data_IF_521282251986
#
_entry.id   IF_521282251986
#
_cell.length_a   1.000
_cell.length_b   1.000
_cell.length_c   1.000
_cell.angle_alpha   90.00
_cell.angle_beta   90.00
_cell.angle_gamma   90.00
#
_symmetry.space_group_name_H-M   'P 1'
#
loop_
_entity.id
_entity.type
_entity.pdbx_description
1 polymer ?
#
# COMPACT_ATOMS: atom_id res chain seq x y z
N UNK A 1 9.66 29.33 9.42
CA UNK A 1 9.53 27.89 8.53
C UNK A 1 8.98 26.68 8.26
N UNK A 2 10.52 25.95 7.74
CA UNK A 2 10.80 24.70 7.79
C UNK A 2 10.50 24.03 9.07
N UNK A 3 10.98 24.59 10.30
CA UNK A 3 10.48 23.87 11.60
C UNK A 3 9.06 23.52 12.10
N UNK A 4 8.68 24.48 11.27
CA UNK A 4 7.01 24.84 11.74
C UNK A 4 5.87 23.42 10.97
N UNK A 5 7.04 23.48 9.60
CA UNK A 5 6.12 22.15 8.76
C UNK A 5 6.69 20.90 9.18
N UNK A 6 7.87 20.72 9.73
CA UNK A 6 8.40 19.71 10.21
C UNK A 6 7.62 19.24 11.22
N UNK A 7 7.43 20.22 12.25
CA UNK A 7 6.64 19.79 13.04
C UNK A 7 5.11 19.45 13.25
N UNK A 8 4.28 19.98 12.24
CA UNK A 8 3.41 19.73 12.01
C UNK A 8 2.81 18.54 11.27
N UNK A 9 4.01 18.20 10.34
CA UNK A 9 4.14 16.94 9.47
C UNK A 9 4.14 15.46 10.60
N UNK A 10 5.54 15.52 11.54
CA UNK A 10 5.40 14.44 12.72
C UNK A 10 4.10 14.54 13.04
N UNK A 11 3.45 15.64 14.00
CA UNK A 11 2.16 15.82 14.24
C UNK A 11 1.71 14.61 13.55
N UNK A 12 1.07 14.45 12.22
CA UNK A 12 -0.06 14.20 11.17
C UNK A 12 0.44 12.60 11.07
N UNK A 13 1.74 12.61 11.11
CA UNK A 13 2.17 11.16 11.07
C UNK A 13 2.21 10.57 12.45
N UNK A 14 2.25 10.87 13.64
CA UNK A 14 1.76 10.54 14.52
C UNK A 14 0.20 10.23 14.82
N UNK A 15 -0.71 11.02 14.52
CA UNK A 15 -2.08 10.40 14.46
C UNK A 15 -2.47 9.81 13.50
N UNK A 16 -1.56 9.72 12.35
CA UNK A 16 -1.86 8.90 11.39
C UNK A 16 -1.89 6.95 12.06
N UNK A 17 -0.42 7.06 12.65
CA UNK A 17 -0.12 5.78 13.20
C UNK A 17 -1.26 5.69 14.24
N UNK A 18 -1.39 6.40 15.08
CA UNK A 18 -2.47 5.85 16.24
C UNK A 18 -4.08 5.26 15.39
N UNK A 19 -4.57 5.81 14.69
CA UNK A 19 -5.41 5.46 13.81
C UNK A 19 -5.54 4.73 13.67
N UNK A 20 -4.37 4.05 12.58
CA UNK A 20 -3.86 2.99 11.98
C UNK A 20 -3.52 1.47 12.80
N UNK A 21 -3.32 1.62 14.03
CA UNK A 21 -2.60 0.55 15.23
C UNK A 21 -4.12 0.45 15.22
N UNK A 22 -5.16 1.47 15.89
CA UNK A 22 -6.36 1.33 16.66
C UNK A 22 -7.30 0.01 15.67
N UNK A 23 -7.32 0.66 14.13
CA UNK A 23 -7.89 -0.17 13.28
C UNK A 23 -7.72 -1.42 13.49
N UNK A 24 -6.05 -1.99 12.70
CA UNK A 24 -5.47 -2.73 13.00
C UNK A 24 -6.05 -4.10 13.98
N UNK A 25 -6.00 -3.50 15.46
CA UNK A 25 -6.69 -4.18 16.51
C UNK A 25 -8.06 -4.55 16.27
N UNK A 26 -8.51 -3.86 15.76
CA UNK A 26 -10.17 -3.90 15.40
C UNK A 26 -10.38 -4.80 14.45
N UNK A 27 -9.19 -4.77 13.68
CA UNK A 27 -9.09 -6.40 12.80
C UNK A 27 -8.70 -7.69 13.16
N UNK A 28 -7.58 -7.68 13.47
CA UNK A 28 -7.71 -8.38 14.45
C UNK A 28 -8.65 -9.53 15.38
N UNK A 29 -9.85 -8.83 15.48
CA UNK A 29 -10.98 -9.34 16.38
C UNK A 29 -12.06 -9.46 15.24
N UNK A 30 -12.06 -9.03 14.53
CA UNK A 30 -13.10 -9.19 13.43
C UNK A 30 -12.65 -10.79 12.66
N UNK A 31 -13.57 -12.08 13.20
CA UNK A 31 -13.77 -13.15 12.10
C UNK A 31 -13.64 -12.70 10.65
N UNK A 32 -12.64 -14.05 9.91
CA UNK A 32 -12.81 -14.15 8.30
C UNK A 32 -13.08 -12.85 7.67
N UNK A 33 -11.88 -11.58 8.13
CA UNK A 33 -11.78 -10.70 7.97
C UNK A 33 -11.65 -10.95 6.35
N UNK A 34 -10.84 -11.71 5.67
CA UNK A 34 -10.41 -11.93 4.30
C UNK A 34 -11.76 -12.67 3.51
N UNK A 35 -12.55 -12.65 4.43
CA UNK A 35 -14.64 -12.45 3.66
C UNK A 35 -14.65 -11.02 3.36
N UNK A 36 -14.51 -10.53 3.86
CA UNK A 36 -14.89 -8.81 3.39
C UNK A 36 -14.51 -8.30 2.18
N UNK A 37 -15.13 -7.39 1.19
CA UNK A 37 -14.70 -7.31 0.05
C UNK A 37 -14.69 -5.87 0.17
N UNK A 38 -15.28 -5.17 1.13
CA UNK A 38 -15.44 -3.97 2.18
C UNK A 38 -14.71 -3.54 3.49
N UNK A 39 -13.70 -2.86 3.60
CA UNK A 39 -13.47 -2.13 5.33
C UNK A 39 -13.78 -1.02 5.58
N UNK A 40 -14.89 -0.92 6.33
CA UNK A 40 -15.33 0.52 6.47
C UNK A 40 -15.63 0.74 8.48
N UNK A 41 -14.80 1.71 8.86
CA UNK A 41 -14.24 1.78 9.94
C UNK A 41 -14.53 3.43 10.18
N UNK A 42 -15.03 3.38 11.44
CA UNK A 42 -15.49 5.31 12.20
C UNK A 42 -14.92 5.11 13.34
N UNK A 43 -14.86 6.21 14.30
CA UNK A 43 -14.45 6.41 15.24
C UNK A 43 -15.01 8.43 15.34
N UNK A 44 -15.59 8.94 16.83
CA UNK A 44 -15.17 9.89 17.31
C UNK A 44 -13.67 10.72 17.48
N UNK A 45 -12.99 9.83 17.44
CA UNK A 45 -11.74 10.12 17.97
C UNK A 45 -10.59 10.70 16.91
N UNK A 46 -10.93 10.27 15.47
CA UNK A 46 -10.47 10.56 14.51
C UNK A 46 -10.15 11.87 13.80
N UNK A 47 -9.19 11.79 13.98
CA UNK A 47 -9.09 13.49 13.01
C UNK A 47 -9.87 13.19 11.74
N UNK A 48 -10.30 14.34 11.00
CA UNK A 48 -10.87 14.17 9.81
C UNK A 48 -9.83 14.71 8.44
N UNK A 49 -8.87 15.22 9.16
CA UNK A 49 -7.80 15.69 7.94
C UNK A 49 -6.92 14.32 7.83
N UNK A 50 -7.04 13.65 8.45
CA UNK A 50 -5.81 12.34 8.23
C UNK A 50 -6.49 11.09 8.02
N UNK A 51 -8.26 10.76 8.06
CA UNK A 51 -8.79 9.37 7.49
C UNK A 51 -8.20 8.98 5.95
N UNK A 52 -8.33 9.70 4.89
CA UNK A 52 -8.11 9.64 3.55
C UNK A 52 -6.56 8.75 3.53
N UNK A 53 -5.24 9.58 4.54
CA UNK A 53 -4.11 8.86 4.37
C UNK A 53 -4.26 7.42 5.15
N UNK A 54 -5.15 7.08 5.91
CA UNK A 54 -5.12 5.72 6.95
C UNK A 54 -6.10 5.24 6.01
N UNK A 55 -6.75 5.18 5.30
CA UNK A 55 -7.78 4.37 4.23
C UNK A 55 -6.80 3.62 3.03
N UNK A 56 -5.73 4.82 2.91
CA UNK A 56 -4.99 4.67 1.20
C UNK A 56 -4.35 3.16 2.13
N UNK A 57 -3.55 3.75 3.81
CA UNK A 57 -2.90 2.08 3.89
C UNK A 57 -3.19 1.08 4.26
N UNK A 58 -4.74 1.29 4.34
CA UNK A 58 -5.47 -0.33 4.88
C UNK A 58 -5.93 -0.84 3.67
N UNK A 59 -5.98 0.25 2.22
CA UNK A 59 -6.07 -0.77 0.86
C UNK A 59 -4.62 -1.05 0.36
N UNK A 60 -3.07 -0.97 1.07
CA UNK A 60 -2.18 -1.43 0.84
C UNK A 60 -1.81 -2.35 1.61
N UNK A 61 -2.45 -2.51 2.75
CA UNK A 61 -2.38 -3.86 3.54
C UNK A 61 -3.06 -5.11 3.34
N UNK A 62 -4.40 -4.45 3.22
CA UNK A 62 -5.30 -5.68 3.07
C UNK A 62 -6.42 -5.84 1.02
N UNK A 63 -5.86 -5.07 0.31
CA UNK A 63 -5.98 -4.91 -1.16
C UNK A 63 -7.79 -4.79 -1.42
N UNK A 64 -8.20 -4.16 -0.32
CA UNK A 64 -9.97 -3.93 -0.30
C UNK A 64 -10.46 -2.46 -0.40
N UNK A 65 -11.09 -2.08 -0.86
CA UNK A 65 -11.97 -0.88 -0.72
C UNK A 65 -12.01 -0.22 0.55
N UNK A 66 -11.56 0.94 0.96
CA UNK A 66 -11.68 1.09 2.38
C UNK A 66 -12.24 2.33 2.63
N UNK A 67 -13.05 2.81 3.45
CA UNK A 67 -13.63 3.77 4.08
C UNK A 67 -12.88 3.80 5.29
N UNK A 68 -12.81 5.53 5.81
CA UNK A 68 -12.50 5.97 7.47
C UNK A 68 -12.81 7.00 7.52
N UNK A 69 -13.95 6.80 8.61
CA UNK A 69 -15.23 7.80 8.74
C UNK A 69 -14.66 8.65 9.98
N UNK A 70 -14.64 9.74 9.88
CA UNK A 70 -14.88 10.65 11.45
C UNK A 70 -15.80 11.12 11.93
N UNK A 71 -16.55 10.74 13.17
CA UNK A 71 -17.33 10.95 13.81
C UNK A 71 -17.76 12.23 14.25
N UNK A 72 -18.65 13.18 14.18
CA UNK A 72 -18.95 14.64 15.02
C UNK A 72 -19.80 14.82 15.07
N UNK A 73 -21.01 14.91 16.45
CA UNK A 73 -22.13 15.36 16.89
C UNK A 73 -23.25 14.13 15.59
N UNK A 74 -23.07 12.73 15.70
CA UNK A 74 -23.97 11.72 15.28
C UNK A 74 -23.62 11.87 13.23
N UNK A 75 -22.57 12.72 12.97
CA UNK A 75 -22.30 12.81 11.68
C UNK A 75 -21.15 12.70 11.06
N UNK A 76 -20.75 11.59 10.02
CA UNK A 76 -19.46 10.94 9.69
C UNK A 76 -19.46 11.69 8.64
N UNK A 77 -17.69 12.29 8.69
CA UNK A 77 -17.04 12.59 7.13
C UNK A 77 -16.33 11.34 7.05
N UNK A 78 -16.16 10.30 5.51
CA UNK A 78 -15.56 9.57 5.43
C UNK A 78 -14.56 9.86 4.25
N UNK A 79 -13.78 9.17 4.44
CA UNK A 79 -12.51 9.57 2.81
C UNK A 79 -12.08 7.95 2.83
N UNK A 80 -12.66 7.39 1.36
CA UNK A 80 -12.55 5.79 0.47
C UNK A 80 -11.29 6.43 -0.32
N UNK A 81 -10.98 4.45 -0.10
CA UNK A 81 -9.97 4.78 -1.05
C UNK A 81 -10.32 2.94 -1.83
N UNK A 82 -9.57 3.02 -2.80
CA UNK A 82 -10.14 2.12 -3.72
C UNK A 82 -9.00 1.49 -4.41
N UNK A 83 -8.82 -0.02 -4.88
CA UNK A 83 -8.37 -1.01 -6.08
C UNK A 83 -8.34 -0.62 -6.90
N UNK A 84 -7.03 -0.96 -7.38
CA UNK A 84 -7.45 -1.12 -9.35
C UNK A 84 -9.11 -1.54 -10.22
N UNK A 85 -9.39 -2.22 -9.54
CA UNK A 85 -10.30 -3.20 -10.41
C UNK A 85 -11.48 -2.94 -9.46
N UNK A 86 -11.82 -1.66 -8.79
CA UNK A 86 -13.24 -1.26 -8.31
C UNK A 86 -13.06 0.23 -8.11
N UNK A 87 -13.95 0.82 -9.27
CA UNK A 87 -14.25 1.77 -9.23
C UNK A 87 -15.34 2.74 -8.15
N UNK A 88 -14.90 3.16 -6.67
CA UNK A 88 -15.16 3.46 -5.64
C UNK A 88 -16.16 4.71 -5.80
N UNK A 89 -16.35 5.46 -6.39
CA UNK A 89 -17.58 6.51 -7.25
C UNK A 89 -18.74 5.76 -7.65
N UNK A 90 -18.78 4.78 -8.38
CA UNK A 90 -19.54 4.02 -8.79
C UNK A 90 -20.38 3.48 -7.88
N UNK A 91 -19.19 2.73 -6.72
CA UNK A 91 -19.77 1.86 -5.68
C UNK A 91 -21.15 2.93 -4.73
N UNK A 92 -20.26 3.67 -4.30
CA UNK A 92 -20.97 5.00 -3.42
C UNK A 92 -22.33 5.90 -4.01
N UNK A 93 -22.28 6.00 -5.93
CA UNK A 93 -23.73 6.28 -6.28
C UNK A 93 -24.59 5.02 -5.93
N UNK A 94 -24.55 4.07 -5.85
CA UNK A 94 -25.61 3.11 -5.35
C UNK A 94 -25.84 3.01 -4.03
N UNK A 95 -24.98 3.68 -3.09
CA UNK A 95 -25.30 3.89 -1.66
C UNK A 95 -25.77 4.86 -1.72
N UNK A 96 -26.18 5.70 -2.63
CA UNK A 96 -26.45 7.45 -2.32
C UNK A 96 -27.57 8.07 -1.37
N UNK A 97 -28.54 6.49 -1.11
CA UNK A 97 -30.09 6.74 -0.09
C UNK A 97 -29.32 6.94 1.07
N UNK A 98 -28.17 6.23 1.60
CA UNK A 98 -27.81 6.38 2.69
C UNK A 98 -26.99 7.49 2.92
N UNK A 99 -26.71 8.05 2.32
CA UNK A 99 -25.59 9.42 2.37
C UNK A 99 -25.98 10.57 1.73
N UNK A 100 -25.66 11.90 3.16
CA UNK A 100 -26.09 13.00 3.00
C UNK A 100 -25.07 14.10 2.03
N UNK A 101 -23.95 13.14 1.50
CA UNK A 101 -23.02 14.05 0.17
C UNK A 101 -22.17 12.82 0.37
N UNK A 102 -21.75 13.06 -0.82
CA UNK A 102 -20.88 12.32 -1.58
C UNK A 102 -20.02 12.73 -2.91
N UNK A 103 -18.60 12.55 -3.18
CA UNK A 103 -18.13 12.88 -4.02
C UNK A 103 -16.75 11.93 -4.68
N UNK A 104 -16.21 12.10 -5.36
CA UNK A 104 -14.96 11.83 -5.64
C UNK A 104 -14.81 11.54 -7.30
N UNK A 105 -13.49 10.32 -7.28
CA UNK A 105 -13.36 9.56 -8.66
C UNK A 105 -13.02 7.91 -8.39
N UNK A 106 -12.62 7.24 -9.39
CA UNK A 106 -12.50 5.71 -9.27
C UNK A 106 -11.98 5.29 -8.36
N UNK A 107 -10.89 6.48 -8.02
CA UNK A 107 -9.87 5.35 -6.55
C UNK A 107 -9.57 5.79 -5.65
N UNK A 108 -10.58 7.49 -5.44
CA UNK A 108 -10.95 7.63 -4.07
C UNK A 108 -11.81 8.78 -4.18
N UNK A 109 -12.82 8.60 -2.79
CA UNK A 109 -14.08 9.23 -2.65
C UNK A 109 -14.02 10.04 -1.22
N UNK A 110 -14.68 11.08 -0.95
CA UNK A 110 -15.52 11.44 0.24
C UNK A 110 -17.21 11.38 0.21
N UNK A 111 -17.33 10.61 1.38
CA UNK A 111 -18.96 10.81 1.93
C UNK A 111 -18.73 11.22 3.12
N UNK A 112 -20.33 11.98 3.15
CA UNK A 112 -21.07 12.31 4.68
C UNK A 112 -22.22 11.84 4.63
N UNK A 113 -22.35 10.80 6.34
CA UNK A 113 -23.49 10.07 6.38
C UNK A 113 -23.55 10.13 8.16
N UNK A 114 -25.27 9.89 8.07
CA UNK A 114 -25.32 9.69 9.47
C UNK A 114 -24.70 8.71 10.16
N UNK A 115 -24.52 8.66 11.39
CA UNK A 115 -23.52 7.71 12.07
C UNK A 115 -24.64 6.17 12.52
N UNK A 116 -26.14 6.25 12.07
CA UNK A 116 -26.78 5.01 12.22
C UNK A 116 -26.75 4.42 10.74
N UNK A 117 -26.95 5.06 9.74
CA UNK A 117 -26.88 4.72 8.21
C UNK A 117 -25.30 3.77 7.86
N UNK A 118 -24.26 4.11 9.12
CA UNK A 118 -22.87 3.64 8.67
C UNK A 118 -22.64 2.18 8.79
N UNK A 119 -23.66 1.13 9.72
CA UNK A 119 -23.68 -0.24 9.17
C UNK A 119 -24.36 -1.17 7.38
N UNK A 120 -25.19 0.27 7.32
CA UNK A 120 -26.58 -0.62 6.32
C UNK A 120 -25.15 -0.13 5.27
N UNK A 121 -24.60 1.13 5.60
CA UNK A 121 -24.05 1.67 4.04
C UNK A 121 -22.48 0.45 3.82
N UNK A 122 -21.79 -0.08 4.86
CA UNK A 122 -20.72 -1.17 5.23
C UNK A 122 -21.30 -2.34 4.28
N UNK A 123 -22.59 -3.01 5.15
CA UNK A 123 -22.63 -4.01 4.11
C UNK A 123 -23.48 -3.95 3.15
N UNK A 124 -24.14 -2.89 2.33
CA UNK A 124 -24.28 -2.59 0.77
C UNK A 124 -22.95 -2.40 0.25
N UNK A 125 -22.15 -1.88 0.33
CA UNK A 125 -20.83 -1.42 -0.08
C UNK A 125 -20.11 -2.94 -0.25
N UNK A 126 -20.50 -3.31 0.79
CA UNK A 126 -19.80 -5.21 0.30
C UNK A 126 -20.09 -5.74 -0.51
N UNK A 127 -21.40 -6.00 -0.84
CA UNK A 127 -22.53 -6.86 -2.21
C UNK A 127 -21.75 -6.18 -2.98
N UNK A 128 -22.12 -4.91 -3.11
CA UNK A 128 -21.91 -4.29 -4.23
C UNK A 128 -20.08 -4.38 -4.89
N UNK A 129 -19.65 -4.56 -3.85
CA UNK A 129 -18.03 -5.03 -4.39
C UNK A 129 -17.78 -6.82 -4.76
N UNK A 130 -18.69 -7.12 -4.31
CA UNK A 130 -18.66 -8.80 -4.30
C UNK A 130 -19.75 -8.93 -5.81
N UNK A 131 -20.52 -8.30 -5.89
CA UNK A 131 -20.99 -8.21 -7.86
C UNK A 131 -19.97 -7.76 -8.57
N UNK A 132 -19.18 -7.22 -8.07
CA UNK A 132 -18.61 -5.76 -9.21
C UNK A 132 -17.36 -6.64 -9.16
N UNK A 133 -16.89 -7.66 -9.01
CA UNK A 133 -15.20 -8.00 -8.68
C UNK A 133 -15.26 -9.25 -8.87
N UNK A 134 -14.74 -9.72 -10.07
CA UNK A 134 -15.31 -10.68 -10.51
C UNK A 134 -14.08 -12.18 -9.86
N UNK A 135 -13.35 -11.79 -9.45
CA UNK A 135 -12.58 -12.27 -9.10
C UNK A 135 -12.62 -12.84 -7.34
N UNK A 136 -12.61 -14.11 -6.85
CA UNK A 136 -13.04 -14.39 -5.84
C UNK A 136 -11.94 -14.41 -4.66
N UNK A 137 -11.07 -13.40 -4.94
CA UNK A 137 -9.52 -12.98 -3.88
C UNK A 137 -9.25 -11.96 -4.68
N UNK A 138 -9.37 -10.85 -3.58
CA UNK A 138 -8.69 -9.48 -3.59
C UNK A 138 -7.48 -9.66 -3.51
N UNK A 139 -6.57 -10.22 -4.18
CA UNK A 139 -5.19 -10.66 -4.37
C UNK A 139 -4.26 -9.30 -4.38
N UNK A 140 -3.85 -8.83 -3.93
CA UNK A 140 -2.35 -8.06 -4.33
C UNK A 140 -1.76 -8.14 -5.70
N UNK A 141 -1.83 -7.66 -6.47
CA UNK A 141 -0.93 -8.22 -7.87
C UNK A 141 0.53 -6.75 -8.09
N UNK A 142 1.23 -7.45 -8.54
CA UNK A 142 2.55 -6.40 -8.71
C UNK A 142 2.44 -6.43 -10.83
N UNK A 143 2.48 -5.78 -11.38
CA UNK A 143 2.31 -5.93 -12.63
C UNK A 143 3.94 -5.54 -12.81
N UNK A 144 4.73 -6.91 -13.69
CA UNK A 144 5.86 -6.61 -14.03
C UNK A 144 6.08 -6.29 -15.97
N UNK A 145 7.04 -5.53 -16.15
CA UNK A 145 7.21 -4.73 -17.03
C UNK A 145 8.10 -6.03 -18.11
N UNK A 146 9.10 -6.19 -17.53
CA UNK A 146 10.09 -7.07 -17.71
C UNK A 146 10.96 -8.81 -17.03
N UNK A 147 11.12 -9.48 -17.62
CA UNK A 147 12.16 -10.31 -16.82
C UNK A 147 13.52 -10.16 -17.19
N UNK A 148 14.57 -9.97 -16.21
CA UNK A 148 15.94 -9.80 -16.07
C UNK A 148 17.06 -10.83 -15.08
N UNK A 149 18.27 -10.86 -15.72
CA UNK A 149 19.40 -11.27 -14.71
C UNK A 149 20.21 -9.98 -13.37
N UNK A 150 20.19 -10.25 -12.80
CA UNK A 150 20.78 -9.70 -11.96
C UNK A 150 22.48 -8.87 -12.65
N UNK A 151 23.15 -9.78 -13.45
CA UNK A 151 23.81 -9.56 -14.73
C UNK A 151 23.59 -7.87 -15.61
N UNK A 152 22.34 -7.89 -15.74
CA UNK A 152 21.77 -7.21 -16.35
C UNK A 152 21.38 -5.69 -15.90
N UNK A 153 22.00 -5.65 -14.80
CA UNK A 153 21.55 -4.68 -13.97
C UNK A 153 22.35 -3.57 -13.80
N UNK A 154 22.98 -2.22 -14.13
CA UNK A 154 23.73 -1.64 -14.48
C UNK A 154 22.95 -0.56 -14.68
N UNK A 155 24.35 0.81 -14.19
CA UNK A 155 24.17 2.25 -14.57
C UNK A 155 23.81 2.59 -15.69
N UNK A 156 23.85 1.85 -16.48
CA UNK A 156 23.33 2.30 -18.30
C UNK A 156 21.93 1.83 -18.48
N UNK A 157 21.44 0.75 -17.89
CA UNK A 157 19.91 0.17 -17.76
C UNK A 157 19.20 1.46 -17.02
N UNK A 158 20.09 1.87 -15.40
CA UNK A 158 19.14 3.12 -14.57
C UNK A 158 18.67 3.98 -15.56
N UNK A 159 19.72 4.32 -16.19
CA UNK A 159 20.06 5.86 -17.19
C UNK A 159 19.23 6.00 -18.46
N UNK A 160 18.66 4.32 -18.69
CA UNK A 160 17.45 4.68 -19.95
C UNK A 160 16.39 4.50 -19.25
N UNK A 161 16.37 4.19 -18.19
CA UNK A 161 14.82 4.11 -17.32
C UNK A 161 14.70 5.13 -16.78
N UNK A 162 15.66 5.84 -16.53
CA UNK A 162 15.30 7.60 -15.77
C UNK A 162 14.67 8.56 -17.09
N UNK A 163 14.93 8.27 -18.27
CA UNK A 163 14.87 8.53 -19.63
C UNK A 163 12.79 8.34 -19.66
N UNK A 164 12.71 7.48 -19.07
CA UNK A 164 10.96 7.46 -19.09
C UNK A 164 10.20 8.38 -18.00
N UNK A 165 11.25 9.30 -17.36
CA UNK A 165 10.87 10.17 -16.45
C UNK A 165 9.93 11.21 -17.07
N UNK A 166 8.63 12.10 -15.91
CA UNK A 166 8.53 11.96 -14.99
C UNK A 166 7.52 10.65 -14.63
N UNK A 167 8.16 9.65 -13.61
CA UNK A 167 6.73 8.84 -13.62
C UNK A 167 5.62 9.48 -12.21
N UNK A 168 4.77 8.48 -12.20
CA UNK A 168 3.19 8.80 -11.73
C UNK A 168 2.17 7.76 -12.15
N UNK A 169 1.30 8.61 -11.62
CA UNK A 169 -0.24 7.58 -12.04
C UNK A 169 -0.42 7.07 -13.35
N UNK A 170 0.17 7.65 -14.36
CA UNK A 170 -0.10 7.13 -15.32
C UNK A 170 1.06 6.62 -16.13
N UNK A 171 2.10 7.11 -15.87
CA UNK A 171 3.39 6.52 -16.12
C UNK A 171 4.18 5.73 -14.80
N UNK A 172 3.65 4.59 -14.45
CA UNK A 172 4.45 4.11 -13.11
C UNK A 172 5.66 4.02 -13.52
N UNK A 173 6.64 4.06 -12.00
CA UNK A 173 7.81 3.67 -12.49
C UNK A 173 8.17 1.91 -13.11
N UNK A 174 9.10 1.57 -13.92
CA UNK A 174 9.39 0.47 -14.33
C UNK A 174 9.22 -0.54 -13.15
N UNK A 175 9.04 -2.07 -13.21
CA UNK A 175 9.28 -3.31 -12.43
C UNK A 175 10.00 -4.07 -12.91
N UNK A 176 10.87 -4.61 -13.11
CA UNK A 176 11.71 -6.20 -13.18
C UNK A 176 11.43 -7.05 -12.16
N UNK A 177 11.51 -7.85 -13.03
CA UNK A 177 11.07 -9.28 -11.92
C UNK A 177 12.83 -10.21 -12.51
N UNK A 178 13.41 -10.94 -11.34
CA UNK A 178 14.52 -11.78 -11.54
C UNK A 178 14.29 -13.41 -11.02
N UNK A 179 14.53 -14.52 -11.36
CA UNK A 179 14.13 -15.77 -10.61
C UNK A 179 14.60 -16.34 -10.12
N UNK A 180 14.87 -17.01 -8.98
CA UNK A 180 16.03 -17.83 -8.39
C UNK A 180 16.63 -17.25 -7.45
N UNK A 181 16.43 -16.08 -6.76
CA UNK A 181 17.09 -15.11 -6.21
C UNK A 181 17.49 -15.66 -4.79
N UNK A 182 19.06 -15.71 -4.20
CA UNK A 182 19.24 -16.23 -3.00
C UNK A 182 19.46 -15.09 -2.53
N UNK A 183 18.46 -15.22 -0.97
CA UNK A 183 18.99 -13.99 0.36
C UNK A 183 20.35 -14.46 0.27
N UNK A 184 21.03 -13.41 1.00
CA UNK A 184 22.28 -13.43 2.00
C UNK A 184 21.86 -12.21 2.88
N UNK A 185 22.54 -11.92 4.10
CA UNK A 185 22.49 -10.62 5.02
C UNK A 185 21.36 -10.23 5.14
N UNK A 186 20.04 -10.56 5.67
CA UNK A 186 19.27 -10.22 5.97
C UNK A 186 19.37 -8.88 6.87
N UNK A 187 18.69 -8.61 6.99
CA UNK A 187 19.19 -7.17 8.26
C UNK A 187 18.10 -6.06 8.50
N UNK A 188 17.45 -5.78 9.75
CA UNK A 188 16.14 -4.27 9.27
C UNK A 188 17.13 -2.98 9.80
N UNK A 189 16.59 -1.88 9.02
CA UNK A 189 17.34 -0.51 9.18
C UNK A 189 15.94 0.08 9.23
N UNK A 190 16.76 1.60 9.48
CA UNK A 190 16.07 2.21 10.00
C UNK A 190 14.91 2.37 10.63
N UNK A 191 13.06 2.61 10.59
CA UNK A 191 11.52 2.47 10.92
C UNK A 191 11.35 1.21 10.04
N UNK A 192 12.36 -0.26 10.35
CA UNK A 192 11.25 -1.24 10.09
C UNK A 192 11.53 -1.62 8.66
N UNK A 193 12.35 -1.37 7.67
CA UNK A 193 13.00 -1.75 6.62
C UNK A 193 13.91 -2.94 6.05
N UNK A 194 13.80 -3.55 5.60
CA UNK A 194 14.36 -5.30 5.70
C UNK A 194 15.43 -4.89 4.20
N UNK A 195 16.59 -4.51 4.80
CA UNK A 195 17.70 -5.00 3.92
C UNK A 195 18.19 -5.91 3.75
N UNK A 196 18.16 -6.53 2.25
CA UNK A 196 19.21 -7.84 2.19
C UNK A 196 19.82 -7.79 0.90
N UNK A 197 20.93 -8.70 1.07
CA UNK A 197 22.06 -8.89 -0.35
C UNK A 197 21.22 -9.95 -1.37
N UNK A 198 20.80 -9.96 -2.58
CA UNK A 198 20.38 -10.82 -3.31
C UNK A 198 21.37 -11.33 -4.68
N UNK A 199 21.39 -12.49 -4.50
CA UNK A 199 23.08 -13.30 -5.19
C UNK A 199 22.11 -14.18 -6.13
N UNK A 200 22.52 -14.22 -7.31
CA UNK A 200 22.19 -15.17 -8.28
C UNK A 200 23.59 -15.56 -9.32
N UNK A 201 24.12 -16.78 -9.60
CA UNK A 201 24.67 -16.83 -10.91
C UNK A 201 26.28 -15.88 -10.58
N UNK A 202 26.58 -16.18 -9.37
CA UNK A 202 28.07 -15.17 -9.11
C UNK A 202 27.69 -13.55 -8.91
N UNK A 203 26.40 -13.17 -9.32
CA UNK A 203 26.47 -11.64 -9.31
C UNK A 203 25.72 -11.24 -7.86
N UNK A 204 25.99 -9.94 -7.15
CA UNK A 204 25.30 -9.89 -6.27
C UNK A 204 25.06 -8.26 -6.18
N UNK A 205 23.78 -8.13 -5.79
CA UNK A 205 22.88 -6.92 -5.64
C UNK A 205 22.61 -6.59 -4.27
N UNK A 206 22.90 -5.14 -3.69
CA UNK A 206 22.22 -4.58 -2.48
C UNK A 206 20.62 -4.53 -2.74
N UNK A 207 19.85 -4.68 -1.75
CA UNK A 207 18.17 -4.63 -2.02
C UNK A 207 17.68 -4.13 -0.78
N UNK A 208 16.59 -3.13 -0.71
CA UNK A 208 15.64 -2.68 0.41
C UNK A 208 13.83 -2.63 0.08
N UNK A 209 13.21 -3.40 1.06
CA UNK A 209 12.05 -3.53 1.43
C UNK A 209 11.64 -2.45 2.61
N UNK A 210 11.01 -1.56 1.96
CA UNK A 210 10.15 -0.63 2.83
C UNK A 210 9.14 -0.76 3.86
N UNK A 211 9.22 -0.77 4.78
CA UNK A 211 8.38 -1.00 6.16
C UNK A 211 8.57 -3.17 6.27
N UNK A 212 9.16 -3.70 5.56
CA UNK A 212 9.08 -5.17 5.24
C UNK A 212 9.78 -5.68 6.31
N UNK A 213 10.11 -5.33 7.07
CA UNK A 213 11.05 -6.08 9.04
C UNK A 213 10.46 -7.20 9.33
N UNK A 214 9.21 -7.41 9.10
CA UNK A 214 8.79 -8.46 9.89
C UNK A 214 8.79 -9.84 8.75
N UNK A 215 9.38 -9.97 7.58
CA UNK A 215 9.60 -10.82 6.63
C UNK A 215 10.91 -11.34 7.27
N UNK A 216 12.02 -10.47 7.91
CA UNK A 216 13.41 -11.07 7.85
C UNK A 216 13.56 -12.51 8.69
N UNK A 217 13.17 -13.22 8.97
CA UNK A 217 13.16 -14.25 9.54
C UNK A 217 12.23 -15.53 8.37
N UNK A 218 11.33 -15.21 7.78
CA UNK A 218 10.79 -15.61 6.58
C UNK A 218 11.61 -15.80 5.11
N UNK A 219 12.31 -14.64 5.10
CA UNK A 219 13.71 -14.38 4.36
C UNK A 219 15.09 -15.02 4.36
N UNK A 220 15.50 -15.57 5.32
CA UNK A 220 16.34 -16.10 5.92
C UNK A 220 16.78 -17.13 5.18
N UNK A 221 17.57 -16.94 3.85
CA UNK A 221 18.44 -18.07 3.45
C UNK A 221 17.51 -18.98 2.44
N UNK A 222 16.18 -18.29 2.07
CA UNK A 222 15.25 -18.39 1.40
C UNK A 222 16.13 -18.11 -0.43
N UNK A 223 14.87 -18.86 -1.13
CA UNK A 223 15.71 -18.63 -2.72
C UNK A 223 13.89 -17.54 -3.01
N UNK A 224 14.18 -16.82 -3.80
CA UNK A 224 12.78 -15.91 -4.36
C UNK A 224 13.27 -15.79 -5.76
N UNK A 225 11.96 -15.76 -6.29
CA UNK A 225 11.31 -14.81 -6.72
C UNK A 225 11.35 -13.28 -6.88
N UNK A 226 12.13 -12.36 -7.41
CA UNK A 226 11.95 -10.88 -6.78
C UNK A 226 11.34 -9.77 -7.75
N UNK A 227 10.29 -8.95 -7.06
CA UNK A 227 10.16 -7.93 -7.80
C UNK A 227 10.81 -6.86 -7.48
N UNK A 228 11.29 -5.75 -8.39
CA UNK A 228 11.97 -4.50 -8.07
C UNK A 228 12.09 -3.64 -9.41
N UNK A 229 12.29 -2.20 -8.63
CA UNK A 229 12.72 -0.76 -9.38
C UNK A 229 14.26 -1.09 -8.84
N UNK A 230 15.17 -1.38 -9.67
CA UNK A 230 16.55 -0.94 -9.89
C UNK A 230 16.63 0.72 -9.40
N UNK A 231 17.56 1.37 -8.87
CA UNK A 231 17.94 2.88 -8.31
C UNK A 231 19.12 2.93 -7.88
N UNK A 232 19.76 4.44 -8.09
CA UNK A 232 20.96 4.54 -7.54
C UNK A 232 20.92 5.19 -6.49
N UNK A 233 22.06 4.64 -5.16
CA UNK A 233 21.33 4.62 -3.98
C UNK A 233 22.71 5.92 -3.60
N UNK A 234 22.31 7.16 -3.06
CA UNK A 234 23.25 8.09 -2.96
C UNK A 234 23.55 8.15 -1.47
N UNK A 235 24.65 7.53 -0.89
CA UNK A 235 24.44 7.71 0.79
C UNK A 235 26.18 8.29 1.41
N UNK A 236 26.32 8.99 2.46
CA UNK A 236 27.88 9.22 2.05
C UNK A 236 28.97 9.27 1.32
N UNK A 237 28.64 9.89 -0.12
CA UNK A 237 28.94 10.45 -0.89
C UNK A 237 29.29 9.32 -1.63
N UNK A 238 28.87 7.79 -1.58
CA UNK A 238 29.11 6.69 -2.27
C UNK A 238 27.68 6.37 -3.13
N UNK A 239 27.71 5.78 -4.77
CA UNK A 239 26.69 5.71 -5.31
C UNK A 239 27.01 4.30 -5.87
N UNK A 240 26.08 3.74 -5.32
CA UNK A 240 25.65 2.22 -5.44
C UNK A 240 24.58 1.53 -5.80
N UNK A 241 24.71 0.55 -6.88
CA UNK A 241 23.13 0.46 -7.65
C UNK A 241 22.34 -0.49 -6.10
N UNK A 242 20.76 -0.14 -6.05
CA UNK A 242 20.01 -0.60 -5.14
C UNK A 242 18.55 -1.11 -5.62
N UNK A 243 18.00 -2.42 -5.37
CA UNK A 243 17.00 -2.98 -5.28
C UNK A 243 16.01 -2.10 -5.06
N UNK A 244 14.80 -1.67 -5.51
CA UNK A 244 13.91 -0.99 -4.40
C UNK A 244 12.57 -2.10 -4.68
N UNK A 245 12.66 -3.25 -3.36
CA UNK A 245 11.70 -4.28 -4.11
C UNK A 245 10.30 -3.80 -3.82
N UNK A 246 9.31 -4.47 -4.31
CA UNK A 246 8.16 -4.17 -4.76
C UNK A 246 7.16 -5.30 -3.75
N UNK A 247 7.75 -6.71 -4.17
CA UNK A 247 7.27 -8.13 -4.76
C UNK A 247 8.31 -9.15 -4.17
N UNK A 248 7.68 -10.23 -3.59
CA UNK A 248 8.44 -11.50 -3.92
C UNK A 248 7.67 -12.83 -3.52
N UNK A 249 8.29 -13.91 -4.32
CA UNK A 249 7.20 -15.09 -4.29
C UNK A 249 8.16 -16.17 -3.64
N UNK A 250 8.13 -16.70 -2.34
CA UNK A 250 9.16 -17.49 -1.52
C UNK A 250 8.83 -19.04 -2.80
N UNK A 251 10.22 -19.40 -2.99
CA UNK A 251 10.43 -21.01 -3.73
C UNK A 251 10.70 -22.07 -2.87
N UNK A 252 11.53 -21.51 -1.97
CA UNK A 252 12.43 -22.69 -0.71
C UNK A 252 12.94 -22.28 0.20
#
# INVERSE_FOLDING_TARGET
LAEKLDSHNRRRQSIEKNILNEILEKIGNIPDIEKLNALVFASDKWHPGVVGIVASRLVDLFSRPTFVISLKNGVGKGSGRSISDFNIYKGIQQCASLLLSYGGHSHAAGISIKENDIDEFASLLDEIIHDSVQSPELIPQTFIDSECQLSDINLNLIGQMDMLAPFGSKNPEPVLCARNIKVSSPAIVGNNHLKMRLTSKGMSCDSIWFSMGKYLNALTGATLDVAFTPQINRWNGASDIQLKMKDVTVLS
#
